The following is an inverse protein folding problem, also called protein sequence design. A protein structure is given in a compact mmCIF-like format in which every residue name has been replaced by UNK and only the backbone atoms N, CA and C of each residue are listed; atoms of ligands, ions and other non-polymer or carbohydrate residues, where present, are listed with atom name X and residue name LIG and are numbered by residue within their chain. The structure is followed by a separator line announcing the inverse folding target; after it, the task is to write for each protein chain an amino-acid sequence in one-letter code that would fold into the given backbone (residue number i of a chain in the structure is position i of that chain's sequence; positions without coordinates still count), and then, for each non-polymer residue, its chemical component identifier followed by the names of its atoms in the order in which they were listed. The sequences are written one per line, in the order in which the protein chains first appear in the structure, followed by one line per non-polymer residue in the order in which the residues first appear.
data_IF_258871578746
#
_entry.id   IF_258871578746
#
_cell.length_a   1.000
_cell.length_b   1.000
_cell.length_c   1.000
_cell.angle_alpha   90.00
_cell.angle_beta   90.00
_cell.angle_gamma   90.00
#
_symmetry.space_group_name_H-M   'P 1'
#
loop_
_entity.id
_entity.type
_entity.pdbx_description
1 polymer ?
#
# COMPACT_ATOMS: atom_id res chain seq x y z
N UNK A 1 22.61 7.13 -15.25
CA UNK A 1 23.35 6.19 -14.67
C UNK A 1 22.54 5.22 -13.90
N UNK A 2 22.37 4.06 -14.94
CA UNK A 2 21.81 2.50 -14.08
C UNK A 2 22.82 2.67 -12.95
N UNK A 3 22.41 2.77 -11.69
CA UNK A 3 22.34 2.24 -10.04
C UNK A 3 21.77 0.98 -10.29
N UNK A 4 23.10 -0.10 -9.56
CA UNK A 4 21.96 -1.63 -9.41
C UNK A 4 21.21 -1.24 -8.05
N UNK A 5 20.49 -2.06 -8.84
CA UNK A 5 19.38 -2.66 -7.61
C UNK A 5 19.67 -3.20 -6.34
N UNK A 6 19.97 -2.97 -4.89
CA UNK A 6 20.96 -3.07 -3.90
C UNK A 6 20.13 -4.56 -3.51
N UNK A 7 20.55 -5.75 -3.34
CA UNK A 7 19.76 -6.94 -2.57
C UNK A 7 19.18 -6.66 -1.24
N UNK A 8 17.96 -7.06 -1.23
CA UNK A 8 17.63 -7.31 0.24
C UNK A 8 17.78 -8.44 0.91
N UNK A 9 18.64 -7.95 2.07
CA UNK A 9 19.82 -9.38 2.34
C UNK A 9 18.64 -9.81 4.30
N UNK A 10 17.89 -8.95 4.38
CA UNK A 10 16.81 -9.20 5.34
C UNK A 10 15.78 -10.64 5.65
N UNK A 11 16.02 -11.69 5.72
CA UNK A 11 14.81 -13.00 5.89
C UNK A 11 13.36 -12.25 5.94
N UNK A 12 12.77 -13.08 5.83
CA UNK A 12 11.04 -12.62 5.30
C UNK A 12 10.53 -13.16 7.18
N UNK A 13 11.32 -14.12 7.42
CA UNK A 13 11.28 -13.84 9.15
C UNK A 13 11.29 -12.85 10.14
N UNK A 14 12.37 -12.23 10.20
CA UNK A 14 12.29 -10.70 10.83
C UNK A 14 11.45 -9.49 10.31
N UNK A 15 11.50 -9.64 9.18
CA UNK A 15 10.32 -8.83 8.44
C UNK A 15 9.48 -9.25 9.16
N UNK A 16 8.65 -10.13 9.03
CA UNK A 16 7.31 -10.86 9.60
C UNK A 16 7.06 -9.99 11.56
N UNK A 17 8.42 -10.96 12.37
CA UNK A 17 8.29 -10.03 13.51
C UNK A 17 8.36 -8.44 13.63
N UNK A 18 9.17 -7.84 12.79
CA UNK A 18 8.91 -6.60 13.35
C UNK A 18 7.58 -5.82 12.73
N UNK A 19 6.96 -6.32 11.86
CA UNK A 19 5.65 -5.89 10.94
C UNK A 19 4.41 -6.63 12.00
N UNK A 20 4.39 -7.40 12.78
CA UNK A 20 3.66 -8.04 13.70
C UNK A 20 3.29 -7.28 14.99
N UNK A 21 4.47 -6.57 15.62
CA UNK A 21 4.77 -6.04 16.68
C UNK A 21 4.49 -4.87 16.60
N UNK A 22 4.26 -3.90 15.57
CA UNK A 22 4.23 -2.58 15.49
C UNK A 22 2.60 -2.43 14.64
N UNK A 23 2.19 -3.53 14.09
CA UNK A 23 0.61 -3.89 13.69
C UNK A 23 -0.17 -3.19 14.49
N UNK A 24 -0.51 -3.92 16.03
CA UNK A 24 -1.42 -3.10 16.61
C UNK A 24 -1.14 -1.61 17.07
N UNK A 25 -0.26 -0.91 16.65
CA UNK A 25 0.04 0.79 16.88
C UNK A 25 -0.28 1.06 15.94
N UNK A 26 -0.31 0.57 14.05
CA UNK A 26 -0.79 1.10 13.42
C UNK A 26 -1.82 1.63 13.23
N UNK A 27 -2.66 0.81 13.25
CA UNK A 27 -4.03 1.58 13.45
C UNK A 27 -4.69 2.22 14.14
N UNK A 28 -4.10 2.95 15.32
CA UNK A 28 -4.12 3.59 16.07
C UNK A 28 -3.76 5.12 16.25
N UNK A 29 -2.17 4.79 15.25
CA UNK A 29 -1.40 5.75 14.94
C UNK A 29 -1.81 6.52 13.84
N UNK A 30 -1.95 5.77 12.45
CA UNK A 30 -2.04 5.89 11.13
C UNK A 30 -3.51 6.35 10.81
N UNK A 31 -4.47 6.71 11.38
CA UNK A 31 -5.66 6.85 11.65
C UNK A 31 -5.87 8.53 11.29
N UNK A 32 -5.02 9.66 11.44
CA UNK A 32 -5.68 10.85 11.74
C UNK A 32 -4.45 11.49 10.95
N UNK A 33 -2.89 11.27 10.74
CA UNK A 33 -2.11 11.74 10.07
C UNK A 33 -1.88 10.93 8.56
N UNK A 34 -1.83 9.37 8.83
CA UNK A 34 -1.62 8.97 6.79
C UNK A 34 -2.54 8.79 6.16
N UNK A 35 -4.00 9.55 6.58
CA UNK A 35 -5.22 9.40 6.02
C UNK A 35 -4.63 10.54 5.01
N UNK A 36 -4.29 11.60 5.30
CA UNK A 36 -4.11 13.10 4.25
C UNK A 36 -3.02 12.57 3.46
N UNK A 37 -1.56 11.96 3.63
CA UNK A 37 -0.59 11.43 2.41
C UNK A 37 -1.63 10.43 1.49
N UNK A 38 -2.20 9.72 2.42
CA UNK A 38 -3.10 8.77 1.38
C UNK A 38 -4.30 9.52 0.42
N UNK A 39 -4.82 9.98 1.10
CA UNK A 39 -5.61 10.63 0.13
C UNK A 39 -5.26 11.46 -1.31
N UNK A 40 -3.98 12.33 -1.06
CA UNK A 40 -3.49 12.98 -2.16
C UNK A 40 -2.71 11.71 -3.18
N UNK A 41 -2.26 10.54 -2.08
CA UNK A 41 -1.64 9.56 -3.13
C UNK A 41 -2.86 9.42 -3.84
N UNK A 42 -4.48 9.00 -3.78
CA UNK A 42 -5.15 7.92 -4.84
C UNK A 42 -5.36 9.46 -5.67
N UNK A 43 -5.60 10.50 -5.10
CA UNK A 43 -5.50 11.53 -6.09
C UNK A 43 -4.74 11.77 -7.02
N UNK A 44 -3.24 11.54 -6.46
CA UNK A 44 -2.16 11.86 -7.74
C UNK A 44 -2.14 10.52 -8.80
N UNK A 45 -2.78 9.15 -8.44
CA UNK A 45 -2.57 8.29 -8.60
C UNK A 45 -3.76 8.19 -10.16
N UNK A 46 -4.67 8.71 -9.89
CA UNK A 46 -6.15 9.16 -10.19
C UNK A 46 -6.64 7.55 -11.16
N UNK A 47 -6.80 6.46 -10.27
CA UNK A 47 -7.33 5.09 -10.95
C UNK A 47 -8.29 5.34 -11.77
N UNK A 48 -8.45 4.90 -13.06
CA UNK A 48 -9.71 5.18 -14.05
C UNK A 48 -10.25 3.65 -13.66
N UNK A 49 -11.52 3.37 -14.23
CA UNK A 49 -11.90 2.06 -14.66
C UNK A 49 -11.79 1.67 -15.70
N UNK A 50 -11.76 -0.01 -15.23
CA UNK A 50 -10.84 -1.53 -16.04
C UNK A 50 -9.40 -1.28 -15.32
N UNK A 51 -8.76 0.08 -15.09
CA UNK A 51 -7.61 -0.37 -14.80
C UNK A 51 -7.23 -1.31 -13.96
N UNK A 52 -5.58 -2.17 -14.27
CA UNK A 52 -4.68 -3.05 -13.17
C UNK A 52 -3.81 -2.06 -12.47
N UNK A 53 -4.16 -2.63 -10.74
CA UNK A 53 -3.08 -1.81 -10.08
C UNK A 53 -3.10 -2.71 -8.97
N UNK A 54 -0.97 -2.56 -9.15
CA UNK A 54 -0.55 -3.19 -8.08
C UNK A 54 -0.33 -2.48 -6.48
N UNK A 55 -0.51 -2.98 -5.30
CA UNK A 55 -0.31 -2.31 -4.14
C UNK A 55 0.91 -2.70 -3.53
N UNK A 56 2.32 -2.49 -3.45
CA UNK A 56 3.01 -3.28 -2.64
C UNK A 56 3.25 -3.00 -1.09
N UNK A 57 2.75 -3.72 -0.80
CA UNK A 57 3.05 -3.65 1.00
C UNK A 57 1.70 -2.67 1.40
N UNK A 58 0.65 -3.27 1.37
CA UNK A 58 -1.11 -2.89 1.07
C UNK A 58 -1.04 -2.68 2.99
N UNK A 59 -0.49 -2.88 4.02
CA UNK A 59 -0.91 -2.62 4.93
C UNK A 59 -1.98 -3.18 5.21
N UNK A 60 -2.98 -2.21 6.37
CA UNK A 60 -4.46 -2.72 6.50
C UNK A 60 -5.40 -2.67 5.78
N UNK A 61 -4.87 -2.16 4.49
CA UNK A 61 -5.73 -2.59 3.35
C UNK A 61 -6.55 -1.06 2.53
N UNK A 62 -6.33 -0.21 3.19
CA UNK A 62 -7.54 0.93 3.12
C UNK A 62 -7.28 1.73 1.62
N UNK A 63 -5.88 1.58 1.36
CA UNK A 63 -5.87 2.22 -0.23
C UNK A 63 -6.56 1.10 -0.97
N UNK A 64 -6.21 -0.28 -0.94
CA UNK A 64 -6.78 -1.43 -1.92
C UNK A 64 -8.47 -1.38 -2.19
N UNK A 65 -9.13 -0.85 -0.98
CA UNK A 65 -10.56 -1.00 -1.34
C UNK A 65 -10.94 0.33 -1.64
N UNK A 66 -10.44 1.68 -1.52
CA UNK A 66 -9.94 2.99 -2.41
C UNK A 66 -10.09 2.54 -4.02
N UNK A 67 -8.45 2.13 -4.05
CA UNK A 67 -8.46 1.24 -5.78
C UNK A 67 -9.65 0.55 -6.18
N UNK A 68 -10.06 -0.79 -6.06
CA UNK A 68 -10.49 -1.50 -6.33
C UNK A 68 -11.86 -0.80 -6.63
N UNK A 69 -12.91 0.29 -5.44
CA UNK A 69 -13.93 1.06 -6.37
C UNK A 69 -13.78 1.59 -7.33
N UNK A 70 -12.46 2.24 -7.35
CA UNK A 70 -11.98 3.23 -8.54
C UNK A 70 -12.22 2.93 -10.01
N UNK A 71 -11.39 1.66 -9.90
CA UNK A 71 -11.50 0.06 -11.06
C UNK A 71 -12.49 -0.04 -11.42
N UNK A 72 -13.38 -0.06 -10.90
CA UNK A 72 -14.55 -0.77 -10.97
C UNK A 72 -14.96 -2.41 -11.42
N UNK A 73 -15.70 -3.07 -11.81
CA UNK A 73 -16.07 -4.28 -12.35
C UNK A 73 -15.07 -5.24 -12.93
N UNK A 74 -14.44 -3.79 -13.80
CA UNK A 74 -13.80 -4.09 -14.98
C UNK A 74 -12.14 -4.79 -14.59
N UNK A 75 -11.99 -3.97 -13.82
CA UNK A 75 -10.39 -3.65 -13.13
C UNK A 75 -9.97 -4.48 -11.88
N UNK A 76 -8.85 -4.58 -11.79
CA UNK A 76 -8.54 -5.46 -11.09
C UNK A 76 -7.50 -4.62 -9.84
N UNK A 77 -7.39 -4.80 -8.47
CA UNK A 77 -6.27 -4.27 -7.70
C UNK A 77 -5.78 -5.83 -7.03
N UNK A 78 -4.14 -5.86 -7.12
CA UNK A 78 -3.76 -6.97 -6.29
C UNK A 78 -2.48 -6.27 -5.67
#
# INVERSE_FOLDING_TARGET
MNMPVSRVVRSKGKARVNYNRLSRWYDIVAGSTEKKYRDIGLQKLDAQPGERILEIGFGTGHCILALARAVGETGEVC
#
